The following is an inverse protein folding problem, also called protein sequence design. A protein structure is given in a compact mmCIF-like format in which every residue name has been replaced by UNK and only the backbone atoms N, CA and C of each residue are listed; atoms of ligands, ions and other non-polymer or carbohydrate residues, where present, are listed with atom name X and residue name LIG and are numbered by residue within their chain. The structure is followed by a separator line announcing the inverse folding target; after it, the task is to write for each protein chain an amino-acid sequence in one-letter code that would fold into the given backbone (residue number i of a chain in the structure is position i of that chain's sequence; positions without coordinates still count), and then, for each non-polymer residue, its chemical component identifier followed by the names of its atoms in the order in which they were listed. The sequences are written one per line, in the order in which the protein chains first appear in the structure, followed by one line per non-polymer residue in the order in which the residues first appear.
data_IF_964390781150
#
_entry.id   IF_964390781150
#
_cell.length_a   1.000
_cell.length_b   1.000
_cell.length_c   1.000
_cell.angle_alpha   90.00
_cell.angle_beta   90.00
_cell.angle_gamma   90.00
#
_symmetry.space_group_name_H-M   'P 1'
#
loop_
_entity.id
_entity.type
_entity.pdbx_description
1 polymer ?
#
# COMPACT_ATOMS: atom_id res chain seq x y z
N UNK A 1 6.31 -12.50 -7.36
CA UNK A 1 5.24 -11.64 -6.46
C UNK A 1 6.60 -10.50 -5.64
N UNK A 2 7.28 -11.31 -4.83
CA UNK A 2 8.65 -10.65 -4.23
C UNK A 2 9.46 -9.53 -5.10
N UNK A 3 9.02 -9.21 -6.11
CA UNK A 3 10.01 -8.25 -7.07
C UNK A 3 9.31 -6.91 -7.22
N UNK A 4 8.00 -7.01 -6.02
CA UNK A 4 7.64 -5.58 -5.67
C UNK A 4 8.31 -4.84 -4.93
N UNK A 5 9.18 -3.79 -5.57
CA UNK A 5 10.11 -3.48 -4.31
C UNK A 5 9.70 -1.56 -4.51
N UNK A 6 8.39 -1.11 -4.88
CA UNK A 6 7.96 0.23 -4.60
C UNK A 6 6.42 0.14 -5.16
N UNK A 7 5.43 1.33 -4.00
CA UNK A 7 4.36 1.44 -4.47
C UNK A 7 4.14 2.58 -4.92
N UNK A 8 3.68 2.87 -6.06
CA UNK A 8 3.55 4.22 -6.98
C UNK A 8 3.00 5.51 -6.27
N UNK A 9 3.02 6.81 -6.43
CA UNK A 9 1.71 7.33 -6.21
C UNK A 9 0.76 7.39 -6.52
N UNK A 10 -0.35 7.34 -5.53
CA UNK A 10 -2.13 6.95 -5.69
C UNK A 10 -1.89 6.02 -6.37
N UNK A 11 -1.62 4.78 -6.14
CA UNK A 11 -1.61 3.17 -6.42
C UNK A 11 -3.00 2.84 -6.62
N UNK A 12 -3.59 3.19 -5.04
CA UNK A 12 -4.83 2.67 -4.13
C UNK A 12 -5.76 3.41 -4.62
N UNK A 13 -5.63 5.04 -4.90
CA UNK A 13 -6.44 6.07 -4.90
C UNK A 13 -7.83 5.53 -5.00
N UNK A 14 -8.97 6.25 -4.14
CA UNK A 14 -10.23 6.27 -4.52
C UNK A 14 -10.61 4.55 -3.93
N UNK A 15 -9.63 3.42 -3.56
CA UNK A 15 -10.35 2.03 -3.61
C UNK A 15 -11.24 2.30 -2.49
N UNK A 16 -12.65 2.22 -2.78
CA UNK A 16 -13.59 2.10 -1.85
C UNK A 16 -13.92 0.50 -1.36
N UNK A 17 -13.37 -0.07 -2.18
CA UNK A 17 -13.73 -1.64 -1.55
C UNK A 17 -12.05 -2.22 -1.41
N UNK A 18 -10.95 -1.63 -1.06
CA UNK A 18 -10.08 -2.44 -0.46
C UNK A 18 -10.16 -2.05 0.97
N UNK A 19 -10.58 -3.18 1.63
CA UNK A 19 -10.53 -3.44 3.41
C UNK A 19 -9.40 -3.91 3.97
N UNK A 20 -8.45 -4.05 3.26
CA UNK A 20 -7.15 -4.90 4.05
C UNK A 20 -6.06 -4.75 2.55
N UNK A 21 -4.88 -4.32 3.45
CA UNK A 21 -3.35 -4.39 2.12
C UNK A 21 -2.47 -5.21 3.15
N UNK A 22 -1.59 -6.11 2.62
CA UNK A 22 -0.64 -6.52 2.97
C UNK A 22 0.93 -5.67 2.35
N UNK A 23 1.60 -5.08 2.55
CA UNK A 23 2.79 -4.54 1.63
C UNK A 23 3.57 -5.47 2.24
N UNK A 24 4.57 -5.93 1.23
CA UNK A 24 5.59 -7.02 1.18
C UNK A 24 6.71 -6.72 1.66
N UNK A 25 7.99 -7.92 2.37
CA UNK A 25 9.08 -6.78 2.99
C UNK A 25 9.98 -6.48 1.90
N UNK A 26 9.49 -6.83 0.88
CA UNK A 26 10.39 -6.49 -0.07
C UNK A 26 10.55 -4.70 -0.51
N UNK A 27 9.29 -4.43 -0.17
CA UNK A 27 8.67 -2.65 -0.60
C UNK A 27 9.44 -1.46 0.53
N UNK A 28 10.06 -0.90 -0.11
CA UNK A 28 10.95 0.06 0.55
C UNK A 28 10.44 1.53 0.29
N UNK A 29 9.26 1.35 -0.47
CA UNK A 29 8.73 2.68 -1.02
C UNK A 29 7.57 3.05 -1.06
N UNK A 30 6.64 3.91 -0.71
CA UNK A 30 5.48 4.27 -1.02
C UNK A 30 5.26 5.51 -1.60
N UNK A 31 4.76 5.89 -2.69
CA UNK A 31 4.57 6.90 -3.32
C UNK A 31 3.19 7.71 -2.40
N UNK A 32 3.30 9.07 -2.31
CA UNK A 32 2.12 10.20 -1.96
C UNK A 32 0.92 9.83 -2.69
N UNK A 33 0.10 10.07 -1.58
CA UNK A 33 -1.42 9.06 -1.55
C UNK A 33 -1.68 7.73 -2.27
N UNK A 34 -0.58 6.76 -1.79
CA UNK A 34 -1.11 5.71 -2.21
C UNK A 34 -2.51 5.29 -1.59
N UNK A 35 -3.09 5.51 -0.90
CA UNK A 35 -3.93 5.05 0.01
C UNK A 35 -5.20 6.02 -0.05
N UNK A 36 -4.75 7.37 -0.73
CA UNK A 36 -6.06 8.47 -0.28
C UNK A 36 -7.14 8.16 -0.88
N UNK A 37 -8.42 8.13 -0.03
CA UNK A 37 -9.74 8.24 -0.37
C UNK A 37 -10.06 6.59 -0.47
N UNK A 38 -9.14 5.60 0.31
CA UNK A 38 -9.78 3.92 0.36
C UNK A 38 -10.75 4.34 1.76
N UNK A 39 -11.98 4.46 1.21
CA UNK A 39 -12.43 4.80 3.00
C UNK A 39 -12.74 3.46 3.57
N UNK A 40 -13.06 2.19 2.92
CA UNK A 40 -13.25 0.88 3.57
C UNK A 40 -11.77 0.42 3.93
N UNK A 41 -10.52 1.04 4.23
CA UNK A 41 -9.75 0.58 4.43
C UNK A 41 -9.57 0.40 5.99
N UNK A 42 -9.24 -0.65 6.94
CA UNK A 42 -9.74 -1.08 7.76
C UNK A 42 -8.20 -2.00 8.61
N UNK A 43 -7.36 -2.60 7.57
CA UNK A 43 -6.53 -3.03 7.99
C UNK A 43 -5.23 -2.46 6.91
N UNK A 44 -4.17 -2.29 7.38
CA UNK A 44 -2.41 -2.22 7.15
C UNK A 44 -1.45 -2.82 7.08
N UNK A 45 -0.98 -3.89 6.89
CA UNK A 45 0.09 -4.82 7.39
C UNK A 45 1.03 -4.32 6.65
N UNK A 46 2.19 -3.75 7.49
CA UNK A 46 3.07 -3.12 6.43
C UNK A 46 4.54 -4.01 7.04
N UNK A 47 5.59 -4.48 5.94
CA UNK A 47 6.91 -4.88 6.34
C UNK A 47 7.89 -4.38 6.57
N UNK A 48 8.90 -5.13 6.82
CA UNK A 48 9.52 -4.62 7.90
C UNK A 48 10.99 -3.37 7.46
N UNK A 49 10.97 -3.76 6.16
CA UNK A 49 11.87 -3.12 5.12
C UNK A 49 11.08 -1.63 4.32
N UNK A 50 10.13 -1.24 5.17
CA UNK A 50 9.32 0.37 4.38
C UNK A 50 10.51 1.44 5.39
N UNK A 51 11.31 2.04 5.13
CA UNK A 51 11.47 3.26 5.74
C UNK A 51 10.79 4.65 5.20
#
# INVERSE_FOLDING_TARGET
PDSVTSIGFGTFYQRTSLTSITIGHSVTSIGGSAFSDCTSLTSVTIGDSVT
#
